data_IF_310871349783
#
_entry.id   IF_310871349783
#
_cell.length_a   1.000
_cell.length_b   1.000
_cell.length_c   1.000
_cell.angle_alpha   90.00
_cell.angle_beta   90.00
_cell.angle_gamma   90.00
#
_symmetry.space_group_name_H-M   'P 1'
#
loop_
_entity.id
_entity.type
_entity.pdbx_description
1 polymer ?
#
# COMPACT_ATOMS: atom_id res chain seq x y z
N UNK A 1 11.75 -17.53 -28.21
CA UNK A 1 11.62 -17.08 -26.93
C UNK A 1 11.65 -15.61 -26.59
N UNK A 2 10.94 -15.04 -26.23
CA UNK A 2 10.64 -13.70 -26.05
C UNK A 2 11.86 -13.70 -24.46
N UNK A 3 12.86 -12.97 -23.87
CA UNK A 3 13.63 -12.63 -22.98
C UNK A 3 12.24 -12.41 -21.79
N UNK A 4 12.50 -12.61 -20.67
CA UNK A 4 11.53 -12.26 -19.74
C UNK A 4 11.76 -10.49 -19.40
N UNK A 5 13.08 -10.00 -20.27
CA UNK A 5 13.10 -8.50 -20.38
C UNK A 5 11.87 -7.45 -20.90
N UNK A 6 11.28 -8.69 -21.83
CA UNK A 6 10.42 -8.10 -22.90
C UNK A 6 8.98 -7.89 -22.73
N UNK A 7 8.66 -9.12 -21.97
CA UNK A 7 7.32 -8.86 -21.57
C UNK A 7 7.03 -8.66 -19.52
N UNK A 8 8.11 -8.58 -18.81
CA UNK A 8 8.00 -8.50 -17.27
C UNK A 8 7.66 -9.46 -16.38
N UNK A 9 7.69 -10.49 -16.68
CA UNK A 9 7.47 -12.12 -16.24
C UNK A 9 8.05 -12.90 -17.15
N UNK A 10 8.09 -14.04 -16.07
CA UNK A 10 8.21 -15.33 -16.46
C UNK A 10 6.86 -16.03 -17.37
N UNK A 11 6.72 -16.77 -18.76
CA UNK A 11 5.69 -17.20 -19.40
C UNK A 11 6.70 -18.54 -19.36
N UNK A 12 6.16 -19.42 -18.69
CA UNK A 12 7.14 -20.79 -18.71
C UNK A 12 5.59 -21.95 -18.12
N UNK A 13 5.49 -22.88 -18.91
CA UNK A 13 4.82 -23.74 -18.18
C UNK A 13 4.52 -24.23 -16.83
N UNK A 14 3.66 -24.24 -16.31
CA UNK A 14 4.00 -25.46 -14.89
C UNK A 14 3.52 -26.27 -15.54
N UNK A 15 4.29 -27.41 -15.11
CA UNK A 15 3.93 -28.95 -14.79
C UNK A 15 2.62 -28.96 -14.34
N UNK A 16 2.22 -30.00 -14.88
CA UNK A 16 0.36 -30.02 -14.04
C UNK A 16 0.48 -30.84 -12.83
N UNK A 17 1.83 -31.50 -12.37
CA UNK A 17 1.98 -32.39 -11.39
C UNK A 17 2.56 -31.67 -10.05
N UNK A 18 2.99 -30.76 -10.72
CA UNK A 18 3.97 -30.19 -9.55
C UNK A 18 3.25 -29.46 -8.97
N UNK A 19 3.86 -29.89 -7.47
CA UNK A 19 3.42 -28.53 -5.72
C UNK A 19 3.87 -27.94 -5.84
N UNK A 20 3.33 -26.55 -6.64
CA UNK A 20 3.45 -25.08 -6.10
C UNK A 20 4.16 -24.79 -5.30
N UNK A 21 3.84 -25.20 -3.94
CA UNK A 21 3.91 -24.72 -2.62
C UNK A 21 5.54 -25.17 -2.39
N UNK A 22 5.63 -26.28 -2.07
CA UNK A 22 6.84 -27.66 -1.99
C UNK A 22 8.24 -27.35 -3.14
N UNK A 23 7.82 -26.80 -4.22
CA UNK A 23 8.52 -26.65 -5.26
C UNK A 23 9.24 -24.78 -4.68
N UNK A 24 8.32 -23.93 -4.28
CA UNK A 24 8.44 -22.64 -4.06
C UNK A 24 9.37 -22.66 -2.22
N UNK A 25 8.86 -23.40 -1.66
CA UNK A 25 9.94 -23.53 -0.94
C UNK A 25 10.76 -24.33 -0.55
N UNK A 26 11.05 -25.20 -1.47
CA UNK A 26 12.33 -25.46 -1.74
C UNK A 26 13.45 -24.79 -2.33
N UNK A 27 12.89 -24.01 -3.93
CA UNK A 27 13.66 -22.70 -4.42
C UNK A 27 14.44 -21.99 -3.10
N UNK A 28 13.17 -21.77 -2.58
CA UNK A 28 13.57 -20.32 -1.22
C UNK A 28 14.88 -20.69 -0.50
N UNK A 29 14.64 -21.85 -0.31
CA UNK A 29 16.00 -22.56 1.18
C UNK A 29 17.10 -22.67 0.20
N UNK A 30 17.10 -22.88 -0.87
CA UNK A 30 18.50 -23.24 -1.98
C UNK A 30 18.99 -21.86 -2.13
N UNK A 31 18.26 -20.92 -3.00
CA UNK A 31 18.49 -20.08 -2.93
C UNK A 31 19.08 -19.15 -2.04
N UNK A 32 18.88 -19.23 -0.73
CA UNK A 32 18.98 -18.43 0.41
C UNK A 32 17.98 -17.24 0.17
N UNK A 33 16.27 -17.36 -0.25
CA UNK A 33 15.17 -16.37 -0.57
C UNK A 33 14.55 -16.37 0.31
N UNK A 34 14.02 -14.90 0.62
CA UNK A 34 12.60 -14.74 1.55
C UNK A 34 11.30 -13.91 0.26
N UNK A 35 9.98 -14.30 0.77
CA UNK A 35 9.23 -13.83 0.05
C UNK A 35 8.25 -13.21 0.98
N UNK A 36 8.30 -11.41 0.24
CA UNK A 36 7.73 -10.32 1.61
C UNK A 36 6.58 -10.15 0.18
N UNK A 37 5.20 -10.22 1.09
CA UNK A 37 3.59 -10.54 0.26
C UNK A 37 2.80 -9.06 0.91
N UNK A 38 2.51 -8.23 0.21
CA UNK A 38 1.90 -7.04 0.17
C UNK A 38 0.31 -7.56 0.95
N UNK A 39 -0.82 -7.26 1.59
CA UNK A 39 -1.53 -7.70 2.42
C UNK A 39 -2.76 -7.38 0.99
N UNK A 40 -2.55 -6.58 0.07
CA UNK A 40 -3.63 -6.61 -1.50
C UNK A 40 -3.30 -8.03 -2.31
N UNK A 41 -2.26 -8.83 -1.99
CA UNK A 41 -2.08 -9.90 -3.11
C UNK A 41 -3.43 -10.71 -2.50
N UNK A 42 -3.35 -11.45 -3.57
CA UNK A 42 -4.28 -12.95 -3.05
C UNK A 42 -3.92 -13.86 -1.96
N UNK A 43 -5.08 -14.65 -1.10
CA UNK A 43 -5.05 -15.14 -0.38
C UNK A 43 -3.83 -16.33 -0.71
N UNK A 44 -3.84 -17.20 -1.45
CA UNK A 44 -2.76 -18.26 -1.67
C UNK A 44 -1.16 -17.40 -1.55
N UNK A 45 -1.12 -15.96 -2.59
CA UNK A 45 0.12 -15.40 -2.17
C UNK A 45 0.81 -15.43 -0.86
N UNK A 46 -0.21 -14.73 0.21
CA UNK A 46 0.04 -14.43 0.88
C UNK A 46 -0.29 -15.61 1.81
N UNK A 47 -0.49 -16.70 1.63
CA UNK A 47 -0.40 -18.06 2.38
C UNK A 47 1.55 -18.68 2.39
N UNK A 48 1.97 -18.62 1.10
CA UNK A 48 2.93 -18.59 1.00
C UNK A 48 4.37 -17.94 1.59
N UNK A 49 3.85 -16.46 1.80
CA UNK A 49 5.19 -15.60 2.00
C UNK A 49 5.32 -15.63 3.66
N UNK A 50 6.96 -15.38 3.58
CA UNK A 50 7.61 -15.61 4.74
C UNK A 50 6.92 -14.52 5.93
N UNK A 51 6.95 -13.29 4.94
CA UNK A 51 5.92 -12.33 5.95
C UNK A 51 4.87 -11.15 4.67
N UNK A 52 4.02 -11.12 5.72
CA UNK A 52 2.63 -10.27 4.89
C UNK A 52 2.15 -8.68 6.00
N UNK A 53 2.62 -7.86 5.09
CA UNK A 53 2.24 -6.63 5.49
C UNK A 53 2.21 -5.53 4.39
N UNK A 54 2.38 -4.22 5.15
CA UNK A 54 1.98 -2.64 4.79
C UNK A 54 3.49 -3.19 4.16
N UNK A 55 3.18 -1.43 3.30
CA UNK A 55 5.09 -0.99 2.38
C UNK A 55 5.59 -0.72 3.81
N UNK A 56 5.64 -0.27 4.74
CA UNK A 56 6.59 -0.01 5.54
C UNK A 56 7.21 -1.18 6.22
N UNK A 57 5.97 -1.92 6.98
CA UNK A 57 6.53 -3.32 6.96
C UNK A 57 7.71 -4.12 6.28
N UNK A 58 7.04 -4.19 5.26
CA UNK A 58 7.71 -5.15 3.99
C UNK A 58 9.28 -4.18 3.65
N UNK A 59 9.36 -3.27 3.67
CA UNK A 59 10.46 -2.08 3.52
C UNK A 59 11.48 -2.34 4.31
N UNK A 60 10.72 -2.54 5.91
CA UNK A 60 11.43 -2.81 7.25
C UNK A 60 12.17 -4.12 7.17
N UNK A 61 11.33 -5.10 6.42
CA UNK A 61 11.59 -6.24 6.52
C UNK A 61 12.78 -6.26 6.13
N UNK A 62 12.78 -6.02 4.31
CA UNK A 62 13.96 -6.27 3.11
C UNK A 62 15.13 -5.38 4.08
N UNK A 63 15.16 -4.15 4.44
CA UNK A 63 16.29 -3.95 5.38
C UNK A 63 16.99 -4.57 6.36
N UNK A 64 16.42 -5.53 6.87
CA UNK A 64 16.63 -6.49 8.11
C UNK A 64 17.17 -7.63 7.95
N UNK A 65 16.55 -8.33 6.54
CA UNK A 65 16.56 -9.90 6.22
C UNK A 65 18.24 -10.17 5.76
N UNK A 66 18.71 -11.38 6.39
CA UNK A 66 19.97 -11.80 5.98
C UNK A 66 19.94 -12.51 4.59
N UNK A 67 18.78 -12.63 4.17
CA UNK A 67 18.55 -13.07 2.71
C UNK A 67 19.44 -12.48 1.65
N UNK A 68 19.73 -13.43 1.01
CA UNK A 68 20.07 -12.69 -0.42
C UNK A 68 19.90 -12.28 -1.38
N UNK A 69 18.30 -13.07 -1.75
CA UNK A 69 17.20 -12.92 -2.54
C UNK A 69 16.18 -12.39 -1.79
N UNK A 70 15.31 -11.12 -2.43
CA UNK A 70 14.02 -10.64 -1.56
C UNK A 70 13.23 -10.84 -3.22
N UNK A 71 12.08 -11.80 -2.56
CA UNK A 71 10.88 -11.99 -3.88
C UNK A 71 9.91 -11.10 -3.07
N UNK A 72 9.73 -9.89 -3.54
CA UNK A 72 8.59 -9.08 -3.68
C UNK A 72 7.57 -8.99 -3.79
N UNK A 73 6.55 -9.77 -3.73
CA UNK A 73 4.90 -10.15 -4.13
C UNK A 73 4.04 -8.94 -3.99
N UNK A 74 4.02 -7.81 -4.81
CA UNK A 74 3.42 -6.66 -4.89
C UNK A 74 3.67 -5.74 -5.98
N UNK A 75 3.15 -4.03 -6.18
CA UNK A 75 3.56 -3.60 -7.27
C UNK A 75 5.00 -3.03 -7.55
N UNK A 76 4.78 -2.18 -8.74
CA UNK A 76 6.77 -2.18 -9.27
C UNK A 76 7.24 -1.30 -8.00
N UNK A 77 7.05 -0.35 -7.70
CA UNK A 77 7.40 1.05 -6.87
C UNK A 77 7.79 0.18 -5.69
N UNK A 78 7.46 -1.11 -4.58
CA UNK A 78 7.62 -1.62 -4.33
C UNK A 78 8.91 -2.45 -3.88
N UNK A 79 9.04 -2.66 -5.14
CA UNK A 79 10.61 -3.43 -5.55
C UNK A 79 11.76 -2.34 -5.61
N UNK A 80 11.32 -1.16 -6.89
CA UNK A 80 12.50 -0.21 -6.40
C UNK A 80 12.78 0.57 -5.11
N UNK A 81 11.56 0.34 -4.36
CA UNK A 81 11.97 1.21 -2.56
C UNK A 81 12.42 -0.34 -1.99
N UNK A 82 12.37 -1.23 -2.55
CA UNK A 82 13.14 -2.28 -1.73
C UNK A 82 14.46 -2.71 -2.39
N UNK A 83 14.67 -2.51 -3.06
CA UNK A 83 16.39 -2.10 -3.72
C UNK A 83 16.91 -0.84 -3.57
N UNK A 84 16.39 0.19 -3.31
CA UNK A 84 16.98 1.28 -2.64
C UNK A 84 17.62 1.30 -1.35
N UNK A 85 16.78 0.57 -0.52
CA UNK A 85 17.50 0.28 0.55
C UNK A 85 18.27 -0.95 0.68
N UNK A 86 18.23 -1.79 -0.20
CA UNK A 86 19.14 -3.23 -0.27
C UNK A 86 20.10 -3.35 -1.53
N UNK A 87 20.87 -1.80 -1.67
CA UNK A 87 21.45 -2.52 -3.27
C UNK A 87 22.85 -3.54 -3.53
N UNK A 88 22.65 -4.50 -2.17
CA UNK A 88 23.46 -5.33 -2.30
C UNK A 88 22.61 -6.62 -2.85
N UNK A 89 21.78 -6.56 -2.28
CA UNK A 89 21.16 -7.50 -2.47
C UNK A 89 20.02 -7.71 -4.06
N UNK A 90 19.94 -9.37 -4.23
CA UNK A 90 18.97 -9.14 -5.22
C UNK A 90 17.56 -8.92 -5.42
N UNK A 91 16.64 -7.98 -5.63
CA UNK A 91 15.33 -8.08 -5.64
C UNK A 91 14.82 -8.32 -6.71
N UNK A 92 13.50 -9.08 -6.58
CA UNK A 92 12.70 -9.68 -7.47
C UNK A 92 11.59 -9.64 -7.40
N UNK A 93 10.21 -9.31 -8.43
CA UNK A 93 8.81 -8.97 -8.52
C UNK A 93 8.57 -9.41 -9.73
N UNK A 94 7.60 -10.71 -9.57
CA UNK A 94 6.80 -11.76 -9.67
C UNK A 94 6.61 -11.57 -11.33
N UNK A 95 5.81 -10.03 -11.59
CA UNK A 95 5.58 -8.98 -12.86
C UNK A 95 6.15 -7.70 -12.63
N UNK A 96 6.89 -7.40 -13.51
CA UNK A 96 7.51 -6.01 -13.36
C UNK A 96 6.26 -5.14 -13.83
N UNK A 97 5.42 -5.91 -14.77
CA UNK A 97 3.91 -4.62 -15.33
C UNK A 97 2.73 -4.66 -14.32
N UNK A 98 2.80 -5.19 -12.54
CA UNK A 98 1.75 -4.72 -11.61
C UNK A 98 2.58 -3.49 -11.43
N UNK A 99 1.46 -2.26 -11.37
CA UNK A 99 1.78 -1.51 -11.61
C UNK A 99 0.95 -0.84 -10.49
N UNK A 100 0.79 0.67 -10.01
CA UNK A 100 0.37 1.02 -9.69
C UNK A 100 -0.36 2.35 -10.01
N UNK A 101 -1.95 2.83 -9.55
CA UNK A 101 -2.48 4.07 -10.27
C UNK A 101 -1.84 4.92 -9.62
N UNK A 102 -1.62 5.25 -8.40
CA UNK A 102 -1.04 6.41 -7.70
C UNK A 102 0.48 6.74 -8.04
N UNK A 103 0.75 5.67 -8.13
CA UNK A 103 2.30 5.85 -8.33
C UNK A 103 2.61 6.75 -10.31
N UNK A 104 1.23 6.52 -10.82
CA UNK A 104 1.36 6.81 -12.17
C UNK A 104 1.19 8.04 -12.57
N UNK A 105 -0.18 8.06 -11.24
CA UNK A 105 -0.41 10.12 -11.26
C UNK A 105 0.63 10.74 -10.81
N UNK A 106 1.41 10.58 -10.54
CA UNK A 106 2.82 11.29 -10.60
C UNK A 106 3.60 11.01 -11.04
N UNK A 107 3.89 11.58 -11.94
CA UNK A 107 5.12 11.69 -13.06
C UNK A 107 6.29 12.11 -12.74
N UNK A 108 7.06 11.19 -12.77
CA UNK A 108 8.70 12.15 -12.09
C UNK A 108 9.09 13.33 -12.77
N UNK A 109 8.96 13.66 -14.27
CA UNK A 109 9.24 15.06 -14.73
C UNK A 109 8.31 15.85 -14.31
N UNK A 110 6.70 16.05 -14.15
CA UNK A 110 6.07 16.44 -13.57
C UNK A 110 6.16 17.08 -12.36
N UNK A 111 6.58 16.15 -11.70
CA UNK A 111 6.42 16.45 -9.65
C UNK A 111 7.54 16.93 -9.59
N UNK A 112 9.16 16.83 -10.90
CA UNK A 112 9.99 17.58 -10.61
C UNK A 112 10.34 19.06 -10.49
N UNK A 113 9.24 19.20 -11.71
CA UNK A 113 9.06 20.69 -12.04
C UNK A 113 8.12 21.46 -11.30
N UNK A 114 6.93 20.86 -10.47
CA UNK A 114 6.31 21.36 -9.31
C UNK A 114 7.20 21.61 -8.02
N UNK A 115 7.93 20.83 -8.08
CA UNK A 115 9.15 21.43 -7.06
C UNK A 115 9.74 22.30 -6.94
N UNK A 116 10.17 22.47 -8.10
CA UNK A 116 11.13 23.86 -8.80
C UNK A 116 10.13 25.10 -8.15
N UNK A 117 8.70 25.07 -8.67
CA UNK A 117 8.20 25.90 -8.60
C UNK A 117 7.25 26.42 -7.47
N UNK A 118 8.10 25.60 -6.37
CA UNK A 118 8.27 25.86 -4.97
C UNK A 118 9.35 25.74 -4.29
N UNK A 119 10.12 26.81 -4.13
CA UNK A 119 11.22 26.77 -3.68
C UNK A 119 11.26 26.94 -2.02
N UNK A 120 11.89 26.01 -1.47
CA UNK A 120 11.98 26.26 0.23
C UNK A 120 11.30 25.09 0.79
N UNK A 121 9.89 24.65 0.15
CA UNK A 121 9.33 23.60 0.34
C UNK A 121 10.21 22.24 0.48
N UNK A 122 9.70 21.45 2.21
CA UNK A 122 10.41 20.37 2.10
C UNK A 122 9.33 19.49 1.52
N UNK A 123 10.12 18.51 0.83
CA UNK A 123 9.41 17.28 -0.14
C UNK A 123 9.23 16.44 0.89
N UNK A 124 7.69 15.74 0.92
CA UNK A 124 7.15 14.45 1.30
C UNK A 124 6.50 13.90 0.46
N UNK A 125 7.07 12.57 -0.31
CA UNK A 125 6.23 11.78 -0.87
C UNK A 125 6.12 10.75 -0.07
N UNK A 126 4.63 10.10 -0.56
CA UNK A 126 4.16 9.32 -0.63
C UNK A 126 5.22 7.68 -0.93
N UNK A 127 5.29 6.59 -0.46
CA UNK A 127 5.91 5.61 -1.05
C UNK A 127 5.60 4.94 -2.00
N UNK A 128 4.47 5.53 -2.38
CA UNK A 128 3.54 4.71 -3.83
C UNK A 128 4.15 5.67 -5.07
N UNK A 129 5.61 5.48 -4.94
CA UNK A 129 6.15 6.46 -6.10
C UNK A 129 7.22 6.20 -6.59
N UNK A 130 7.79 6.11 -7.96
CA UNK A 130 8.80 5.23 -8.97
C UNK A 130 9.44 5.66 -7.74
N UNK A 131 11.08 5.27 -8.00
CA UNK A 131 12.41 5.92 -7.27
C UNK A 131 12.80 7.19 -8.47
N UNK A 132 12.71 7.39 -9.38
CA UNK A 132 12.80 8.95 -10.07
C UNK A 132 11.87 9.63 -9.08
N UNK A 133 10.70 9.65 -8.34
CA UNK A 133 9.99 11.12 -8.12
C UNK A 133 10.89 10.89 -6.90
N UNK A 134 11.63 9.66 -5.90
CA UNK A 134 12.18 9.69 -4.76
C UNK A 134 13.35 10.56 -4.81
N UNK A 135 13.70 10.66 -5.72
CA UNK A 135 15.15 11.32 -6.06
C UNK A 135 15.11 12.76 -6.49
N UNK A 136 13.88 13.35 -5.81
CA UNK A 136 13.72 14.63 -5.42
C UNK A 136 12.68 15.30 -4.84
N UNK A 137 12.65 14.19 -3.55
CA UNK A 137 12.10 14.13 -2.22
C UNK A 137 12.99 13.70 -1.25
N UNK A 138 12.52 14.89 0.05
CA UNK A 138 13.59 14.71 0.91
C UNK A 138 13.00 13.67 2.40
N UNK A 139 11.64 13.61 2.39
CA UNK A 139 11.06 12.04 3.03
C UNK A 139 10.12 11.57 2.51
N UNK A 140 10.44 9.86 2.30
CA UNK A 140 9.62 9.36 2.12
C UNK A 140 8.52 8.70 2.98
N UNK A 141 7.39 8.59 2.54
CA UNK A 141 6.46 8.30 4.02
C UNK A 141 5.15 7.21 3.69
N UNK A 142 4.42 6.88 4.47
CA UNK A 142 3.81 5.90 4.62
C UNK A 142 2.37 6.08 5.09
N UNK A 143 1.14 5.69 4.56
CA UNK A 143 0.04 6.26 5.74
C UNK A 143 0.27 5.88 7.02
N UNK A 144 1.17 4.98 7.33
CA UNK A 144 1.27 4.53 8.75
C UNK A 144 2.05 5.40 9.97
N UNK A 145 2.81 6.26 8.86
CA UNK A 145 4.16 7.19 9.21
C UNK A 145 3.59 8.31 9.33
N UNK A 146 2.76 8.93 8.15
CA UNK A 146 3.01 10.17 7.26
C UNK A 146 2.22 11.45 8.34
N UNK A 147 1.24 11.05 9.40
CA UNK A 147 0.77 12.03 10.59
C UNK A 147 2.05 12.74 11.64
N UNK A 148 3.19 11.36 11.64
CA UNK A 148 4.21 11.91 12.77
C UNK A 148 5.46 12.52 12.37
N UNK A 149 5.32 12.12 10.97
CA UNK A 149 6.71 13.02 9.78
C UNK A 149 6.27 14.58 9.95
N UNK A 150 4.83 14.31 9.43
CA UNK A 150 4.51 15.64 9.32
C UNK A 150 4.36 16.50 10.75
N UNK A 151 3.66 16.56 11.35
CA UNK A 151 4.09 16.67 13.22
C UNK A 151 5.51 16.79 13.63
N UNK A 152 6.27 16.09 13.12
CA UNK A 152 8.17 16.11 13.59
C UNK A 152 8.15 17.84 13.19
N UNK A 153 8.25 18.48 11.94
CA UNK A 153 8.06 19.24 11.40
C UNK A 153 8.22 20.46 12.33
N UNK A 154 8.95 21.70 12.50
CA UNK A 154 8.06 22.76 13.24
C UNK A 154 6.92 23.55 12.49
N UNK A 155 6.18 23.82 13.43
CA UNK A 155 4.65 24.47 12.72
C UNK A 155 5.10 25.95 12.00
N UNK A 156 4.46 26.04 11.00
CA UNK A 156 4.75 27.03 9.83
C UNK A 156 5.89 26.18 8.28
N UNK A 157 6.12 25.28 9.11
CA UNK A 157 7.85 24.37 7.81
C UNK A 157 6.30 24.60 6.69
N UNK A 158 6.97 24.90 5.54
CA UNK A 158 5.95 25.10 3.78
C UNK A 158 6.63 23.49 3.97
N UNK A 159 5.46 22.47 3.44
CA UNK A 159 6.04 21.31 3.04
C UNK A 159 4.66 20.90 1.50
N UNK A 160 5.46 20.48 0.53
CA UNK A 160 5.09 19.39 -0.57
C UNK A 160 4.70 18.09 -0.21
N UNK A 161 3.33 17.50 -0.07
CA UNK A 161 2.70 16.46 -0.28
C UNK A 161 2.26 15.94 -1.28
N UNK A 162 2.93 14.75 -2.07
CA UNK A 162 2.34 13.61 -3.37
C UNK A 162 2.72 12.62 -3.25
N UNK A 163 2.28 11.52 -4.02
CA UNK A 163 1.08 11.80 -4.10
C UNK A 163 0.25 11.20 -2.74
N UNK A 164 -0.71 10.82 -2.45
CA UNK A 164 -2.12 10.73 -2.77
C UNK A 164 -2.97 12.62 -2.32
N UNK A 165 -3.38 13.15 -2.74
CA UNK A 165 -4.44 14.29 -2.49
C UNK A 165 -4.91 13.81 -1.08
N UNK A 166 -5.73 12.48 -1.23
CA UNK A 166 -6.85 12.10 -0.27
C UNK A 166 -6.23 12.42 0.86
N UNK A 167 -5.14 11.65 1.03
CA UNK A 167 -4.25 11.02 1.66
C UNK A 167 -3.55 12.37 2.55
N UNK A 168 -2.88 13.60 1.34
CA UNK A 168 -2.35 14.94 1.88
C UNK A 168 -3.69 15.45 2.77
N UNK A 169 -4.81 15.98 2.51
CA UNK A 169 -5.84 16.60 2.90
C UNK A 169 -6.19 16.15 4.15
N UNK A 170 -6.30 14.32 4.49
CA UNK A 170 -6.77 14.41 5.23
C UNK A 170 -5.92 14.56 6.59
N UNK A 171 -4.31 14.15 5.94
CA UNK A 171 -3.13 14.75 7.50
C UNK A 171 -3.31 16.23 7.40
N UNK A 172 -3.50 16.92 6.20
CA UNK A 172 -3.33 18.48 6.91
C UNK A 172 -4.82 18.66 7.98
N UNK A 173 -6.18 17.70 7.79
CA UNK A 173 -7.51 18.67 8.36
C UNK A 173 -6.74 17.69 9.80
N UNK A 174 -6.33 16.41 10.17
CA UNK A 174 -5.70 16.20 11.76
C UNK A 174 -4.70 16.59 11.89
N UNK A 175 -3.85 17.26 11.36
CA UNK A 175 -2.74 17.90 12.15
C UNK A 175 -2.59 19.78 11.77
N UNK A 176 -3.62 19.80 11.58
CA UNK A 176 -4.01 21.60 11.03
C UNK A 176 -2.41 22.06 10.03
N UNK A 177 -1.96 21.30 9.72
CA UNK A 177 -1.14 21.84 8.65
C UNK A 177 -1.74 22.29 7.15
N UNK A 178 -0.65 22.61 6.38
CA UNK A 178 -1.58 23.30 4.87
C UNK A 178 -0.46 23.14 4.50
N UNK A 179 -0.35 21.85 3.81
CA UNK A 179 0.83 21.40 2.89
C UNK A 179 0.05 21.52 1.42
N UNK A 180 1.21 22.09 0.80
CA UNK A 180 0.29 21.68 -0.74
C UNK A 180 0.69 20.51 -1.02
N UNK A 181 -0.23 19.75 -1.88
CA UNK A 181 -1.03 18.99 -2.63
C UNK A 181 -0.44 18.68 -4.17
N UNK A 182 0.00 17.73 -4.38
CA UNK A 182 0.27 17.09 -5.68
C UNK A 182 -1.24 16.25 -6.06
N UNK A 183 -1.49 16.63 -7.31
CA UNK A 183 -3.16 16.63 -7.79
C UNK A 183 -3.36 15.03 -8.00
N UNK A 184 -2.77 13.90 -7.63
CA UNK A 184 -2.72 12.41 -7.90
C UNK A 184 -3.76 12.03 -6.69
N UNK A 185 -4.12 10.78 -7.06
CA UNK A 185 -5.41 9.74 -6.39
C UNK A 185 -5.38 8.34 -6.35
N UNK A 186 -5.47 7.84 -5.37
CA UNK A 186 -5.79 6.25 -5.71
C UNK A 186 -6.92 6.00 -6.34
N UNK A 187 -6.79 5.09 -7.43
CA UNK A 187 -8.00 4.63 -8.24
C UNK A 187 -8.88 4.08 -8.03
N UNK A 188 -8.51 2.80 -6.93
CA UNK A 188 -9.29 1.89 -6.06
C UNK A 188 -9.95 2.66 -5.02
N UNK A 189 -9.51 3.38 -4.49
CA UNK A 189 -10.09 4.78 -3.27
C UNK A 189 -10.36 5.21 -3.60
N UNK A 190 -10.55 5.89 -4.75
CA UNK A 190 -11.29 7.13 -5.27
C UNK A 190 -12.73 6.44 -5.98
N UNK A 191 -12.63 5.35 -6.01
CA UNK A 191 -14.16 4.63 -6.51
C UNK A 191 -15.20 4.16 -5.68
N UNK A 192 -14.80 4.11 -4.53
CA UNK A 192 -15.83 3.83 -3.28
C UNK A 192 -17.26 5.23 -3.43
N UNK A 193 -18.02 3.90 -3.20
CA UNK A 193 -19.18 4.82 -3.24
C UNK A 193 -20.00 4.55 -1.95
N UNK A 194 -20.07 6.40 -1.48
CA UNK A 194 -21.40 6.63 -0.34
C UNK A 194 -21.81 6.19 0.06
N UNK A 195 -23.01 6.31 -1.51
CA UNK A 195 -24.25 5.78 -1.41
C UNK A 195 -24.60 4.41 -1.11
N UNK A 196 -23.50 3.66 -1.67
CA UNK A 196 -23.54 1.94 -1.46
C UNK A 196 -23.07 1.64 -0.40
N UNK A 197 -22.06 2.29 0.35
CA UNK A 197 -21.93 2.28 1.62
C UNK A 197 -22.69 2.34 2.77
N UNK A 198 -23.47 3.84 2.67
CA UNK A 198 -24.65 3.93 3.44
C UNK A 198 -25.58 3.27 3.22
N UNK A 199 -26.15 2.36 1.81
CA UNK A 199 -27.09 1.23 1.86
C UNK A 199 -26.33 -0.19 2.54
N UNK A 200 -25.30 -0.27 2.64
CA UNK A 200 -24.39 -1.46 3.64
C UNK A 200 -25.10 -1.35 5.00
N UNK A 201 -24.63 0.21 5.41
CA UNK A 201 -24.25 0.29 7.24
C UNK A 201 -26.21 0.23 7.32
N UNK A 202 -26.85 0.48 6.36
CA UNK A 202 -28.33 0.03 7.22
C UNK A 202 -28.87 -1.20 6.98
N UNK A 203 -28.16 -2.31 5.92
CA UNK A 203 -28.66 -3.54 6.13
C UNK A 203 -27.67 -4.13 7.00
N UNK A 204 -26.64 -3.45 7.78
CA UNK A 204 -25.47 -3.87 8.65
C UNK A 204 -25.31 -3.03 9.65
N UNK A 205 -26.69 -2.78 10.33
CA UNK A 205 -26.31 -1.70 11.23
C UNK A 205 -25.61 -1.28 12.59
N UNK A 206 -25.15 -2.85 13.02
CA UNK A 206 -23.74 -3.04 13.92
C UNK A 206 -22.56 -2.75 13.27
N UNK A 207 -22.16 -3.13 12.28
CA UNK A 207 -21.29 -2.79 11.60
C UNK A 207 -20.47 -1.44 11.53
N UNK A 208 -18.92 -1.54 12.06
CA UNK A 208 -18.13 -0.93 12.17
C UNK A 208 -17.83 0.07 10.38
N UNK A 209 -17.86 0.66 9.36
CA UNK A 209 -16.95 1.51 8.33
C UNK A 209 -15.50 1.56 9.07
N UNK A 210 -15.08 1.18 8.34
CA UNK A 210 -13.33 1.10 8.49
C UNK A 210 -12.86 1.70 7.13
N UNK A 211 -12.14 2.89 6.72
CA UNK A 211 -11.45 3.56 5.69
C UNK A 211 -10.03 3.63 5.99
N UNK A 212 -9.40 3.44 4.58
CA UNK A 212 -8.35 3.52 4.03
C UNK A 212 -8.06 5.54 4.30
N UNK A 213 -7.28 6.26 4.53
CA UNK A 213 -7.07 7.60 4.27
C UNK A 213 -7.40 8.18 2.65
N UNK A 214 -6.90 7.19 1.61
CA UNK A 214 -6.70 7.78 0.56
C UNK A 214 -8.13 7.64 -0.19
N UNK A 215 -9.09 7.37 0.76
CA UNK A 215 -10.83 7.52 0.27
C UNK A 215 -11.08 8.81 0.53
N UNK A 216 -11.90 9.17 -0.49
CA UNK A 216 -12.80 10.69 -0.26
C UNK A 216 -13.18 11.12 0.59
N UNK A 217 -13.04 12.15 1.17
CA UNK A 217 -13.65 13.12 2.43
C UNK A 217 -14.86 12.37 2.77
N UNK A 218 -16.05 12.50 1.74
CA UNK A 218 -17.49 12.03 2.13
C UNK A 218 -17.43 10.59 2.80
N UNK A 219 -16.54 9.79 2.13
CA UNK A 219 -16.14 7.84 3.09
C UNK A 219 -15.94 8.51 3.94
N UNK A 220 -14.33 9.13 4.41
CA UNK A 220 -13.75 9.79 5.52
C UNK A 220 -15.01 9.80 6.39
N UNK A 221 -15.76 10.60 6.13
CA UNK A 221 -16.77 11.69 7.31
C UNK A 221 -17.39 10.38 8.08
N UNK A 222 -18.40 9.45 7.33
CA UNK A 222 -19.13 8.04 7.73
C UNK A 222 -18.52 6.68 8.00
N UNK A 223 -17.21 6.83 8.59
CA UNK A 223 -16.33 5.89 8.44
C UNK A 223 -16.37 6.14 10.80
N UNK A 224 -16.67 5.34 10.86
CA UNK A 224 -16.11 4.61 12.19
C UNK A 224 -14.16 5.09 12.77
N UNK A 225 -13.96 4.31 11.71
CA UNK A 225 -12.10 4.33 12.18
C UNK A 225 -11.81 4.58 10.91
N UNK A 226 -10.82 5.29 11.04
CA UNK A 226 -9.35 5.74 9.39
C UNK A 226 -8.27 5.47 9.87
N UNK A 227 -7.80 4.49 8.84
CA UNK A 227 -6.25 4.29 9.42
C UNK A 227 -5.64 3.66 8.05
N UNK A 228 -4.18 3.34 8.08
CA UNK A 228 -3.37 2.51 7.41
C UNK A 228 -3.77 1.16 7.14
N UNK A 229 -3.93 0.58 6.21
CA UNK A 229 -3.99 -1.08 6.02
C UNK A 229 -3.75 -1.69 7.52
N UNK A 230 -2.12 -1.74 7.80
CA UNK A 230 -2.02 -2.24 9.25
C UNK A 230 -2.75 -1.49 10.52
N UNK A 231 -3.13 -0.49 10.01
CA UNK A 231 -3.92 -0.20 11.68
C UNK A 231 -5.63 -0.15 11.68
N UNK A 232 -6.14 -0.76 10.21
CA UNK A 232 -7.49 -1.41 10.21
C UNK A 232 -7.94 -3.02 10.20
N UNK A 233 -6.45 -3.53 10.08
CA UNK A 233 -6.08 -5.05 10.34
C UNK A 233 -6.10 -5.15 12.31
N UNK A 234 -5.18 -3.87 13.11
CA UNK A 234 -5.26 -3.80 13.98
C UNK A 234 -6.21 -3.28 14.98
N UNK A 235 -6.82 -2.97 13.78
CA UNK A 235 -8.61 -2.31 14.71
C UNK A 235 -9.30 -3.36 14.63
N UNK A 236 -9.57 -4.06 13.66
CA UNK A 236 -10.51 -5.12 14.00
C UNK A 236 -10.39 -6.59 14.73
N UNK A 237 -8.92 -6.48 14.90
CA UNK A 237 -8.48 -7.49 15.86
C UNK A 237 -8.96 -6.76 17.42
N UNK A 238 -8.59 -5.78 17.55
CA UNK A 238 -9.18 -4.99 19.38
C UNK A 238 -10.60 -4.47 19.40
N UNK A 239 -11.21 -4.58 18.25
CA UNK A 239 -13.11 -3.93 18.59
C UNK A 239 -13.86 -4.76 18.99
N UNK A 240 -14.56 -4.46 19.61
CA UNK A 240 -15.67 -5.72 20.24
C UNK A 240 -16.75 -5.71 19.00
N UNK A 241 -16.49 -5.23 17.93
CA UNK A 241 -17.90 -5.38 16.56
C UNK A 241 -17.66 -6.29 15.82
N UNK A 242 -18.33 -7.13 15.46
CA UNK A 242 -18.88 -8.52 14.66
C UNK A 242 -19.10 -8.24 13.20
N UNK A 243 -18.88 -7.39 12.87
CA UNK A 243 -18.74 -7.05 11.35
C UNK A 243 -18.72 -5.60 11.23
N UNK A 244 -17.95 -5.77 9.97
CA UNK A 244 -16.73 -4.60 9.32
C UNK A 244 -17.20 -4.74 7.91
N UNK A 245 -17.79 -3.46 7.79
CA UNK A 245 -17.61 -2.96 5.81
C UNK A 245 -16.05 -2.21 5.51
N UNK A 246 -15.76 -2.84 5.21
CA UNK A 246 -13.84 -2.70 4.84
C UNK A 246 -14.17 -1.87 3.40
N UNK A 247 -13.21 -0.14 3.94
CA UNK A 247 -13.60 0.44 2.81
C UNK A 247 -12.14 0.86 2.17
N UNK A 248 -11.15 -0.28 1.77
CA UNK A 248 -9.64 0.04 1.02
C UNK A 248 -9.77 -1.43 0.13
N UNK A 249 -8.46 -1.77 -0.18
CA UNK A 249 -8.50 -3.20 -1.54
C UNK A 249 -8.78 -4.20 -0.56
N UNK A 250 -9.50 -5.24 -1.30
CA UNK A 250 -10.01 -6.41 -0.62
C UNK A 250 -8.81 -7.12 -0.38
N UNK A 251 -8.01 -7.62 -0.46
CA UNK A 251 -6.85 -8.23 -0.33
C UNK A 251 -6.60 -8.57 0.80
N UNK A 252 -6.62 -7.06 1.94
CA UNK A 252 -6.33 -7.04 2.72
C UNK A 252 -7.53 -8.20 3.92
N UNK A 253 -8.68 -8.29 3.26
CA UNK A 253 -9.70 -9.17 4.29
C UNK A 253 -9.20 -10.96 4.44
N UNK A 254 -8.15 -11.27 3.83
CA UNK A 254 -7.76 -12.40 3.91
C UNK A 254 -7.03 -12.84 5.38
N UNK A 255 -6.11 -11.73 5.52
CA UNK A 255 -5.01 -11.49 6.60
C UNK A 255 -6.40 -11.61 8.11
N UNK A 256 -7.81 -10.36 7.68
CA UNK A 256 -8.47 -9.93 8.96
C UNK A 256 -9.24 -11.28 9.35
N UNK A 257 -9.79 -12.15 8.12
CA UNK A 257 -10.18 -13.23 8.52
C UNK A 257 -9.64 -14.65 9.44
N UNK A 258 -8.28 -14.98 9.14
CA UNK A 258 -7.25 -15.03 9.44
C UNK A 258 -7.29 -14.78 10.92
N UNK A 259 -6.95 -13.49 11.27
CA UNK A 259 -6.63 -12.89 12.63
C UNK A 259 -7.68 -12.79 13.39
N UNK A 260 -9.18 -12.80 13.08
CA UNK A 260 -10.46 -12.70 13.46
C UNK A 260 -11.44 -13.63 12.65
N UNK A 261 -11.31 -14.93 13.01
CA UNK A 261 -12.26 -15.72 11.88
C UNK A 261 -13.68 -15.81 12.90
N UNK A 262 -13.84 -15.15 13.79
CA UNK A 262 -15.37 -14.86 14.73
C UNK A 262 -16.27 -13.72 13.82
N UNK A 263 -15.31 -12.75 13.39
CA UNK A 263 -15.81 -11.53 12.47
C UNK A 263 -16.24 -11.77 10.90
N UNK A 264 -16.96 -11.15 10.69
CA UNK A 264 -17.45 -10.72 9.53
C UNK A 264 -17.52 -9.56 8.74
N UNK A 265 -16.37 -9.82 7.82
CA UNK A 265 -15.72 -8.68 6.73
C UNK A 265 -16.69 -8.28 5.26
N UNK A 266 -17.11 -7.46 4.95
CA UNK A 266 -18.04 -6.93 3.94
C UNK A 266 -17.07 -6.24 3.15
N UNK A 267 -16.61 -6.54 1.76
CA UNK A 267 -15.89 -5.28 1.33
C UNK A 267 -16.60 -4.28 0.71
N UNK A 268 -16.23 -2.49 1.55
CA UNK A 268 -17.12 -1.60 0.61
C UNK A 268 -17.24 -1.72 -1.20
N UNK A 269 -18.37 -1.42 -1.83
CA UNK A 269 -18.70 -1.60 -3.41
C UNK A 269 -18.09 -0.23 -3.77
N UNK A 270 -17.61 -0.15 -4.92
CA UNK A 270 -17.04 0.60 -6.02
C UNK A 270 -18.92 1.20 -6.59
N UNK A 271 -18.16 2.39 -6.96
CA UNK A 271 -18.97 3.14 -7.93
C UNK A 271 -19.50 2.15 -9.25
N UNK A 272 -20.57 2.23 -9.61
CA UNK A 272 -20.76 1.95 -11.17
C UNK A 272 -19.48 2.40 -12.48
#
# INVERSE_FOLDING_TARGET
MLTNQSIGYMDAPVPKDLDLKEAIDKLRKEKNAIILAHYYQTGDIQDIADYVGDSLALAQWAAKTKADIIVLCGVHFMGETAKILCPDKKVLVPDLNAGCSLADSCPATEFAEFVKQHPGHTVISYVNTTAAVKAVTDVVVTSTNARQIVESFPEGTPMIFGPDRNLGNYINSITGRNMLLWDGACHVHEQFSLEKILSLKKQYPNAEVITHPECKQPVIQVSDFVGSTAALLKHTIKSDAKQFIVATESGVIHEMRKQSPDKEFIPAPPND
#
